data_IF_205230281931
#
_entry.id   IF_205230281931
#
_cell.length_a   1.000
_cell.length_b   1.000
_cell.length_c   1.000
_cell.angle_alpha   90.00
_cell.angle_beta   90.00
_cell.angle_gamma   90.00
#
_symmetry.space_group_name_H-M   'P 1'
#
loop_
_entity.id
_entity.type
_entity.pdbx_description
1 polymer ?
#
# COMPACT_ATOMS: atom_id res chain seq x y z
N UNK A 1 7.29 -18.93 -8.83
CA UNK A 1 6.14 -19.76 -8.03
C UNK A 1 6.19 -19.40 -6.69
N UNK A 2 4.90 -19.03 -5.98
CA UNK A 2 4.89 -19.11 -4.76
C UNK A 2 4.96 -20.74 -3.88
N UNK A 3 5.62 -20.65 -3.24
CA UNK A 3 6.15 -21.90 -2.28
C UNK A 3 5.19 -22.14 -0.79
N UNK A 4 4.97 -20.78 -0.02
CA UNK A 4 4.63 -20.66 0.92
C UNK A 4 4.07 -19.09 1.48
N UNK A 5 2.70 -19.50 2.48
CA UNK A 5 2.71 -18.06 2.73
C UNK A 5 1.20 -17.51 1.64
N UNK A 6 0.33 -18.29 1.45
CA UNK A 6 -0.50 -18.24 0.36
C UNK A 6 -1.52 -17.16 0.55
N UNK A 7 -1.74 -17.27 1.95
CA UNK A 7 -2.72 -15.78 2.73
C UNK A 7 -2.60 -14.41 2.52
N UNK A 8 -1.52 -14.63 2.26
CA UNK A 8 -0.62 -12.75 2.38
C UNK A 8 -0.33 -12.69 0.73
N UNK A 9 -0.76 -13.37 0.07
CA UNK A 9 -0.75 -13.30 -1.87
C UNK A 9 -1.29 -11.54 -1.64
N UNK A 10 -2.12 -11.03 -1.42
CA UNK A 10 -3.27 -10.11 -1.78
C UNK A 10 -1.74 -8.71 -1.27
N UNK A 11 -0.99 -9.09 -0.05
CA UNK A 11 -0.06 -8.04 0.10
C UNK A 11 0.45 -7.30 -1.09
N UNK A 12 0.10 -5.70 -0.72
CA UNK A 12 0.25 -4.79 -1.43
C UNK A 12 2.38 -4.47 -1.58
N UNK A 13 2.26 -4.11 -2.56
CA UNK A 13 4.23 -4.18 -2.64
C UNK A 13 4.54 -2.67 -3.21
N UNK A 14 5.06 -1.88 -2.07
CA UNK A 14 5.79 -1.06 -2.00
C UNK A 14 6.74 -0.48 -2.95
N UNK A 15 7.42 -1.44 -2.77
CA UNK A 15 9.40 -1.09 -3.26
C UNK A 15 9.71 -2.71 -3.20
N UNK A 16 11.03 -3.04 -4.06
CA UNK A 16 11.96 -3.92 -3.66
C UNK A 16 13.44 -3.57 -3.47
N UNK A 17 13.56 -4.19 -2.37
CA UNK A 17 15.18 -4.51 -1.69
C UNK A 17 15.78 -5.82 -1.76
N UNK A 18 16.38 -5.63 -2.62
CA UNK A 18 17.84 -7.07 -2.15
C UNK A 18 18.74 -7.22 -0.64
N UNK A 19 18.12 -8.14 -0.64
CA UNK A 19 18.77 -8.77 0.69
C UNK A 19 19.71 -9.59 0.97
N UNK A 20 21.27 -9.56 1.19
CA UNK A 20 21.99 -10.40 1.52
C UNK A 20 22.61 -10.81 2.51
N UNK A 21 22.15 -9.65 3.50
CA UNK A 21 22.78 -9.61 4.76
C UNK A 21 21.46 -8.52 5.66
N UNK A 22 21.40 -9.11 7.03
CA UNK A 22 20.44 -8.69 7.94
C UNK A 22 20.67 -7.11 8.39
N UNK A 23 21.69 -6.73 8.39
CA UNK A 23 21.88 -5.60 8.91
C UNK A 23 21.04 -4.21 7.95
N UNK A 24 20.55 -4.43 6.61
CA UNK A 24 19.62 -3.73 5.44
C UNK A 24 18.15 -3.70 6.52
N UNK A 25 18.38 -4.56 6.87
CA UNK A 25 16.84 -4.96 7.28
C UNK A 25 16.38 -3.28 8.60
N UNK A 26 17.31 -2.59 9.25
CA UNK A 26 16.95 -1.53 9.53
C UNK A 26 16.44 -0.41 8.76
N UNK A 27 16.45 -1.00 7.49
CA UNK A 27 15.52 0.18 6.27
C UNK A 27 14.90 -0.15 5.70
N UNK A 28 13.97 -1.38 6.50
CA UNK A 28 12.56 -1.80 6.55
C UNK A 28 11.83 -0.44 7.12
N UNK A 29 10.57 -0.25 6.28
CA UNK A 29 9.59 0.67 6.18
C UNK A 29 7.89 -0.11 6.55
N UNK A 30 8.36 -1.65 5.94
CA UNK A 30 7.08 -2.37 5.62
C UNK A 30 6.15 -2.32 4.75
N UNK A 31 6.27 -3.26 3.52
CA UNK A 31 5.64 -3.84 2.97
C UNK A 31 6.55 -3.58 1.35
N UNK A 32 7.84 -3.71 1.80
CA UNK A 32 8.82 -3.80 0.77
C UNK A 32 9.02 -5.43 0.71
N UNK A 33 9.35 -5.85 -0.64
CA UNK A 33 9.26 -7.09 -1.11
C UNK A 33 10.85 -7.56 -0.95
N UNK A 34 11.26 -8.40 -0.38
CA UNK A 34 12.66 -8.59 0.28
C UNK A 34 12.88 -9.68 -1.69
N UNK A 35 14.25 -9.28 -1.72
CA UNK A 35 14.79 -10.32 -2.80
C UNK A 35 15.98 -10.62 -2.60
N UNK A 36 16.50 -11.62 -2.57
CA UNK A 36 17.62 -12.92 -2.28
C UNK A 36 18.33 -13.64 -3.30
N UNK A 37 19.50 -13.30 -3.58
CA UNK A 37 20.54 -14.49 -4.59
C UNK A 37 20.78 -15.48 -3.33
N UNK A 38 20.85 -15.14 -1.92
CA UNK A 38 20.99 -16.45 -0.86
C UNK A 38 22.44 -16.38 -0.68
N UNK A 39 23.64 -15.56 -1.22
CA UNK A 39 24.80 -15.04 -1.32
C UNK A 39 25.15 -15.18 0.56
N UNK A 40 24.51 -14.43 1.31
CA UNK A 40 24.34 -13.94 2.52
C UNK A 40 23.58 -15.51 3.33
N UNK A 41 22.69 -15.81 3.01
CA UNK A 41 21.99 -17.17 3.79
C UNK A 41 22.42 -18.48 3.14
N UNK A 42 23.72 -18.77 3.84
CA UNK A 42 23.92 -20.34 3.37
C UNK A 42 23.07 -21.62 3.99
N UNK A 43 22.98 -21.04 4.71
CA UNK A 43 22.32 -22.36 5.89
C UNK A 43 20.79 -21.94 6.09
N UNK A 44 19.89 -23.35 6.84
CA UNK A 44 18.75 -23.11 7.17
C UNK A 44 18.40 -22.41 8.32
N UNK A 45 19.26 -22.00 9.03
CA UNK A 45 19.00 -21.47 10.23
C UNK A 45 18.85 -19.55 9.58
N UNK A 46 20.09 -19.31 8.72
CA UNK A 46 19.91 -18.07 8.43
C UNK A 46 19.17 -17.61 7.48
N UNK A 47 18.50 -18.44 6.73
CA UNK A 47 16.87 -18.10 6.13
C UNK A 47 15.77 -18.35 7.32
N UNK A 48 15.65 -19.27 7.79
CA UNK A 48 14.36 -18.99 9.31
C UNK A 48 14.77 -18.03 9.51
N UNK A 49 16.52 -17.34 10.52
CA UNK A 49 16.30 -15.77 10.98
C UNK A 49 15.84 -14.68 9.40
N UNK A 50 16.24 -14.80 8.53
CA UNK A 50 15.83 -13.89 7.64
C UNK A 50 14.07 -13.75 7.38
N UNK A 51 13.72 -14.61 7.38
CA UNK A 51 11.80 -14.69 7.39
C UNK A 51 11.18 -13.94 8.89
N UNK A 52 11.97 -14.41 9.94
CA UNK A 52 11.75 -13.78 11.19
C UNK A 52 11.27 -12.22 11.24
N UNK A 53 12.84 -12.12 10.44
CA UNK A 53 13.33 -10.74 10.75
C UNK A 53 12.33 -10.02 9.85
N UNK A 54 12.14 -10.43 8.72
CA UNK A 54 11.06 -9.93 7.42
C UNK A 54 9.83 -9.57 7.78
N UNK A 55 9.47 -10.49 8.88
CA UNK A 55 7.90 -10.43 9.53
C UNK A 55 7.62 -9.24 10.18
N UNK A 56 8.69 -9.43 11.53
CA UNK A 56 8.62 -8.51 12.18
C UNK A 56 8.74 -6.92 11.84
N UNK A 57 9.24 -6.65 10.31
CA UNK A 57 9.23 -5.63 9.77
C UNK A 57 7.76 -5.82 8.73
N UNK A 58 7.32 -6.43 8.85
CA UNK A 58 5.75 -6.34 8.19
C UNK A 58 6.25 -6.31 6.66
N UNK A 59 7.92 -6.95 6.17
CA UNK A 59 7.46 -6.92 4.31
C UNK A 59 6.46 -7.40 4.09
N UNK A 60 6.08 -7.41 2.92
CA UNK A 60 5.44 -7.66 1.61
C UNK A 60 5.52 -9.16 1.31
N UNK A 61 6.46 -9.61 1.51
CA UNK A 61 7.01 -11.43 0.88
C UNK A 61 8.47 -11.22 0.65
N UNK A 62 8.82 -12.53 0.25
CA UNK A 62 10.32 -12.66 -0.21
C UNK A 62 10.07 -13.13 -1.28
N UNK A 63 11.53 -13.11 -2.27
CA UNK A 63 11.71 -13.88 -3.03
C UNK A 63 13.02 -14.51 -2.72
N UNK A 64 13.17 -15.81 -2.77
CA UNK A 64 14.19 -16.77 -3.38
C UNK A 64 14.98 -16.88 -4.47
N UNK A 65 16.15 -16.74 -4.84
CA UNK A 65 16.69 -16.70 -6.48
C UNK A 65 17.18 -18.95 -5.61
N UNK A 66 16.80 -19.91 -6.50
CA UNK A 66 17.49 -21.09 -6.11
C UNK A 66 17.84 -21.46 -7.25
N UNK A 67 18.58 -23.11 -6.72
CA UNK A 67 19.37 -23.40 -7.56
C UNK A 67 21.18 -23.55 -7.44
N UNK A 68 21.64 -21.98 -6.92
CA UNK A 68 22.82 -21.88 -6.48
C UNK A 68 22.96 -21.72 -5.22
N UNK A 69 23.40 -20.81 -4.54
CA UNK A 69 23.82 -20.74 -3.19
C UNK A 69 22.43 -21.09 -2.54
N UNK A 70 21.34 -20.76 -2.56
CA UNK A 70 20.04 -21.84 -1.75
C UNK A 70 19.43 -23.34 -2.72
N UNK A 71 20.32 -24.30 -2.58
CA UNK A 71 19.60 -25.78 -3.31
C UNK A 71 18.14 -25.71 -3.24
N UNK A 72 17.74 -25.69 -2.10
CA UNK A 72 16.41 -25.96 -2.20
C UNK A 72 15.67 -24.96 -0.59
N UNK A 73 14.21 -24.05 -0.93
CA UNK A 73 14.14 -23.83 0.12
C UNK A 73 13.55 -24.30 1.71
N UNK A 74 14.10 -24.30 2.85
CA UNK A 74 13.82 -25.60 3.84
C UNK A 74 12.79 -25.74 4.11
N UNK A 75 12.12 -26.99 4.58
CA UNK A 75 10.45 -26.78 5.35
C UNK A 75 10.23 -25.71 6.08
N UNK A 76 11.16 -25.99 7.16
CA UNK A 76 11.44 -24.68 8.53
C UNK A 76 10.99 -23.73 8.05
N UNK A 77 11.37 -22.93 6.89
CA UNK A 77 11.10 -21.65 6.24
C UNK A 77 9.42 -21.65 5.63
N UNK A 78 9.72 -22.69 4.79
CA UNK A 78 7.79 -22.85 4.56
C UNK A 78 6.76 -22.99 5.52
N UNK A 79 7.09 -23.53 6.44
CA UNK A 79 6.29 -23.62 7.96
C UNK A 79 6.28 -22.43 8.31
N UNK A 80 6.97 -21.68 8.77
CA UNK A 80 6.95 -20.32 9.42
C UNK A 80 6.36 -19.57 8.36
N UNK A 81 6.34 -19.27 6.67
CA UNK A 81 5.78 -18.70 6.10
C UNK A 81 4.16 -18.64 6.20
N UNK A 82 3.98 -19.81 6.09
CA UNK A 82 2.51 -20.41 6.35
C UNK A 82 2.05 -19.87 7.56
N UNK A 83 2.43 -19.81 8.54
CA UNK A 83 2.01 -19.87 9.88
C UNK A 83 1.67 -18.43 10.10
N UNK A 84 2.44 -17.52 9.41
CA UNK A 84 2.50 -15.96 9.64
C UNK A 84 1.85 -15.52 8.10
N UNK A 85 1.36 -16.35 7.17
CA UNK A 85 0.74 -15.62 6.06
C UNK A 85 2.22 -14.27 5.18
N UNK A 86 3.30 -14.92 5.20
CA UNK A 86 4.00 -14.12 4.30
C UNK A 86 4.65 -14.92 3.23
N UNK A 87 4.20 -14.62 2.27
CA UNK A 87 4.23 -14.88 0.99
C UNK A 87 5.87 -15.29 0.67
N UNK A 88 5.65 -16.50 0.09
CA UNK A 88 7.73 -17.01 -0.02
C UNK A 88 7.74 -17.52 -1.37
N UNK A 89 8.29 -16.82 -2.56
CA UNK A 89 8.44 -16.53 -3.71
C UNK A 89 9.84 -17.77 -3.97
N UNK A 90 9.73 -18.74 -4.66
CA UNK A 90 10.59 -19.47 -5.52
C UNK A 90 11.11 -19.02 -6.83
N UNK A 91 11.95 -18.38 -7.53
CA UNK A 91 12.75 -17.94 -8.86
C UNK A 91 14.03 -18.93 -8.98
N UNK A 92 13.78 -19.66 -10.09
CA UNK A 92 15.02 -20.44 -10.56
C UNK A 92 16.36 -19.46 -10.48
N UNK A 93 17.54 -20.32 -10.75
CA UNK A 93 18.91 -19.66 -11.24
C UNK A 93 18.69 -19.08 -12.67
N UNK A 94 17.99 -20.00 -13.36
CA UNK A 94 18.22 -19.55 -15.14
C UNK A 94 17.33 -18.49 -15.33
N UNK A 95 16.59 -17.54 -14.28
CA UNK A 95 15.75 -16.59 -14.45
C UNK A 95 16.75 -15.49 -14.03
N UNK A 96 16.47 -14.26 -14.74
CA UNK A 96 18.02 -12.88 -14.80
C UNK A 96 16.98 -12.17 -13.55
N UNK A 97 17.41 -12.11 -12.31
CA UNK A 97 17.03 -11.57 -11.65
C UNK A 97 17.55 -9.60 -12.15
N UNK A 98 17.68 -9.15 -12.34
CA UNK A 98 18.20 -8.18 -12.88
C UNK A 98 16.77 -7.37 -13.54
N UNK A 99 16.47 -8.73 -14.86
CA UNK A 99 14.96 -8.36 -15.37
C UNK A 99 13.52 -8.54 -14.90
N UNK A 100 13.84 -9.48 -13.88
CA UNK A 100 12.70 -9.58 -13.07
C UNK A 100 12.62 -8.08 -12.07
N UNK A 101 13.75 -7.60 -11.39
CA UNK A 101 14.14 -6.25 -10.55
C UNK A 101 13.52 -5.73 -11.15
N UNK A 102 13.81 -5.26 -12.20
CA UNK A 102 13.20 -3.92 -13.10
C UNK A 102 11.78 -4.14 -13.78
N UNK A 103 11.27 -5.11 -14.10
CA UNK A 103 9.89 -5.41 -14.52
C UNK A 103 9.22 -5.27 -13.50
N UNK A 104 9.33 -5.64 -12.41
CA UNK A 104 8.58 -5.42 -11.24
C UNK A 104 8.29 -4.41 -10.26
N UNK A 105 9.72 -3.24 -10.69
CA UNK A 105 9.89 -2.21 -10.55
C UNK A 105 9.54 -1.06 -11.23
N UNK A 106 9.36 -1.32 -12.46
CA UNK A 106 8.35 -0.44 -13.39
C UNK A 106 6.92 -0.39 -12.82
N UNK A 107 6.34 -2.07 -12.82
CA UNK A 107 4.88 -1.71 -12.37
C UNK A 107 4.67 -1.00 -11.05
N UNK A 108 5.52 -1.34 -9.99
CA UNK A 108 5.19 -0.28 -8.68
C UNK A 108 5.17 1.24 -9.35
N UNK A 109 6.08 1.46 -9.86
CA UNK A 109 6.26 3.11 -10.57
C UNK A 109 5.00 3.43 -11.35
N UNK A 110 4.53 2.78 -12.20
CA UNK A 110 3.30 3.15 -13.15
C UNK A 110 1.98 2.98 -12.03
N UNK A 111 1.94 1.97 -11.09
CA UNK A 111 1.01 2.33 -10.16
C UNK A 111 0.68 3.46 -9.47
N UNK A 112 1.85 4.01 -8.56
CA UNK A 112 2.18 5.28 -8.05
C UNK A 112 1.92 6.38 -8.79
N UNK A 113 2.04 6.46 -10.40
CA UNK A 113 1.55 7.34 -11.17
C UNK A 113 0.55 7.59 -11.45
N UNK A 114 -0.42 6.33 -11.36
CA UNK A 114 -1.60 6.19 -11.48
C UNK A 114 -2.57 6.73 -10.34
N UNK A 115 -2.35 6.66 -9.18
CA UNK A 115 -2.31 6.93 -7.67
C UNK A 115 -2.33 8.22 -7.69
N UNK A 116 -1.08 8.63 -8.48
CA UNK A 116 -0.98 10.39 -8.07
C UNK A 116 -1.80 11.16 -9.30
N UNK A 117 -1.97 10.87 -10.22
CA UNK A 117 -3.21 11.16 -11.47
C UNK A 117 -4.50 10.98 -10.79
N UNK A 118 -4.76 10.06 -10.32
CA UNK A 118 -6.23 10.11 -9.57
C UNK A 118 -6.85 11.11 -9.04
N UNK A 119 -5.54 11.32 -7.67
CA UNK A 119 -5.19 12.05 -6.80
C UNK A 119 -5.29 13.70 -7.24
N UNK A 120 -4.61 13.91 -8.32
CA UNK A 120 -4.52 15.13 -8.83
C UNK A 120 -5.58 15.26 -9.71
N UNK A 121 -6.42 14.60 -10.21
CA UNK A 121 -7.79 14.55 -11.03
C UNK A 121 -8.77 15.01 -9.92
N UNK A 122 -9.00 13.81 -8.84
CA UNK A 122 -10.16 14.80 -7.73
C UNK A 122 -9.88 16.29 -6.82
N UNK A 123 -8.43 16.25 -6.66
CA UNK A 123 -8.34 18.12 -6.41
C UNK A 123 -8.76 18.74 -7.15
N UNK A 124 -8.76 18.44 -8.81
CA UNK A 124 -8.99 19.46 -9.55
C UNK A 124 -10.82 19.24 -9.40
N UNK A 125 -11.27 18.31 -9.34
CA UNK A 125 -12.74 18.47 -9.38
C UNK A 125 -13.53 19.15 -7.71
N UNK A 126 -12.66 19.24 -6.95
CA UNK A 126 -12.41 19.95 -5.68
C UNK A 126 -12.14 22.19 -6.24
N UNK A 127 -11.15 21.84 -6.74
CA UNK A 127 -10.61 23.50 -6.62
C UNK A 127 -11.65 23.78 -7.95
N UNK A 128 -11.86 23.28 -8.91
CA UNK A 128 -12.68 23.66 -10.38
C UNK A 128 -13.33 22.88 -10.73
N UNK A 129 -14.86 22.61 -10.19
CA UNK A 129 -15.59 21.75 -10.74
C UNK A 129 -16.28 21.73 -11.66
N UNK A 130 -15.92 23.46 -12.23
CA UNK A 130 -16.34 23.68 -13.49
C UNK A 130 -15.29 23.27 -14.96
N UNK A 131 -14.69 22.78 -14.64
CA UNK A 131 -13.60 22.12 -15.46
C UNK A 131 -13.62 20.44 -15.37
N UNK A 132 -14.76 20.24 -15.83
CA UNK A 132 -15.02 18.78 -15.80
C UNK A 132 -13.92 18.38 -17.13
N UNK A 133 -13.52 18.82 -18.51
CA UNK A 133 -12.88 18.33 -19.12
C UNK A 133 -11.65 18.03 -18.22
N UNK A 134 -11.01 18.45 -17.85
CA UNK A 134 -9.66 17.95 -16.79
C UNK A 134 -9.49 16.97 -16.23
N UNK A 135 -10.56 16.73 -15.17
CA UNK A 135 -10.48 15.74 -14.82
C UNK A 135 -11.64 14.21 -14.72
N UNK A 136 -12.70 14.62 -15.40
CA UNK A 136 -13.90 13.15 -16.04
C UNK A 136 -13.51 12.46 -16.48
N UNK A 137 -12.59 12.44 -17.89
CA UNK A 137 -12.21 10.95 -18.38
C UNK A 137 -11.36 10.59 -17.55
N UNK A 138 -10.56 11.06 -16.99
CA UNK A 138 -8.80 10.17 -15.77
C UNK A 138 -10.35 9.35 -14.87
N UNK A 139 -11.08 9.87 -14.14
CA UNK A 139 -11.82 9.23 -13.24
C UNK A 139 -12.16 8.24 -13.33
N UNK A 140 -12.74 8.46 -14.68
CA UNK A 140 -13.66 7.43 -15.84
C UNK A 140 -13.36 6.12 -15.51
N UNK A 141 -12.01 5.89 -15.90
CA UNK A 141 -11.52 5.01 -16.05
C UNK A 141 -10.92 3.86 -14.96
N UNK A 142 -11.49 4.80 -13.49
CA UNK A 142 -11.33 3.68 -12.47
C UNK A 142 -12.54 3.87 -11.12
N UNK A 143 -13.52 4.83 -11.92
CA UNK A 143 -14.13 5.44 -10.85
C UNK A 143 -15.58 5.40 -11.84
N UNK A 144 -16.99 5.31 -11.45
CA UNK A 144 -18.28 5.65 -12.22
C UNK A 144 -18.51 7.24 -11.65
N UNK A 145 -18.29 8.34 -12.69
CA UNK A 145 -18.18 9.41 -12.37
C UNK A 145 -19.64 9.56 -12.67
N UNK A 146 -20.54 9.36 -12.99
CA UNK A 146 -22.23 9.21 -12.85
C UNK A 146 -22.92 9.12 -11.58
N UNK A 147 -22.33 7.93 -11.08
CA UNK A 147 -22.32 7.15 -9.86
C UNK A 147 -22.44 8.24 -8.42
N UNK A 148 -22.65 7.94 -7.40
CA UNK A 148 -23.08 8.34 -5.70
C UNK A 148 -21.40 8.56 -5.40
N UNK A 149 -20.98 9.18 -4.81
CA UNK A 149 -19.71 9.76 -4.22
C UNK A 149 -19.94 10.27 -2.60
N UNK A 150 -19.13 10.24 -1.37
CA UNK A 150 -18.97 10.63 -0.20
C UNK A 150 -17.66 11.07 -0.41
N UNK A 151 -17.37 11.78 0.62
CA UNK A 151 -15.91 12.54 1.10
C UNK A 151 -15.47 11.88 2.00
N UNK A 152 -14.90 11.68 2.94
CA UNK A 152 -14.33 11.51 4.55
C UNK A 152 -13.04 12.52 4.88
N UNK A 153 -13.36 13.31 5.47
CA UNK A 153 -11.84 13.68 5.94
C UNK A 153 -11.30 14.19 7.17
N UNK A 154 -10.24 13.18 7.59
CA UNK A 154 -9.69 12.91 8.45
C UNK A 154 -7.91 13.74 8.96
N UNK A 155 -8.55 14.39 10.18
CA UNK A 155 -6.79 15.60 10.34
C UNK A 155 -6.96 15.54 12.33
N UNK A 156 -5.92 16.05 12.45
CA UNK A 156 -5.32 16.10 13.70
C UNK A 156 -4.42 17.22 14.25
N UNK A 157 -4.48 17.86 15.09
CA UNK A 157 -3.56 18.72 15.28
C UNK A 157 -2.63 19.32 15.07
N UNK A 158 -1.79 19.83 14.22
CA UNK A 158 -0.35 19.69 13.79
C UNK A 158 0.00 18.72 12.49
N UNK A 159 -0.88 17.91 11.84
CA UNK A 159 -0.86 17.73 10.68
C UNK A 159 -0.57 18.48 9.70
N UNK A 160 -0.73 19.73 8.95
CA UNK A 160 -0.65 20.17 8.12
C UNK A 160 1.21 21.02 8.91
N UNK A 161 1.31 20.93 9.64
CA UNK A 161 2.63 21.58 10.33
C UNK A 161 4.03 20.62 10.42
N UNK A 162 3.48 19.13 10.12
CA UNK A 162 3.90 17.79 10.28
C UNK A 162 4.80 17.70 9.54
N UNK A 163 6.38 17.67 9.90
CA UNK A 163 7.02 17.09 8.30
C UNK A 163 6.73 16.43 7.33
N UNK A 164 7.36 16.59 5.92
CA UNK A 164 6.49 16.04 5.02
C UNK A 164 7.10 14.50 4.83
N UNK A 165 7.85 14.28 5.48
CA UNK A 165 8.36 12.79 5.28
C UNK A 165 7.53 12.09 6.28
N UNK A 166 7.32 12.46 7.31
CA UNK A 166 6.44 12.14 8.57
C UNK A 166 4.89 11.77 7.87
N UNK A 167 4.52 13.07 7.64
CA UNK A 167 3.11 13.15 7.06
C UNK A 167 3.08 11.93 5.43
N UNK A 168 4.38 11.86 4.68
CA UNK A 168 4.09 10.99 3.40
C UNK A 168 4.21 9.58 4.19
N UNK A 169 4.91 9.15 5.72
CA UNK A 169 5.09 7.65 5.74
C UNK A 169 4.01 7.31 6.34
N UNK A 170 3.00 8.68 7.42
CA UNK A 170 1.50 8.19 7.60
C UNK A 170 0.61 7.91 6.63
N UNK A 171 0.73 8.67 5.63
CA UNK A 171 -0.44 8.89 4.33
C UNK A 171 -0.04 7.69 3.24
N UNK A 172 0.81 7.08 2.85
CA UNK A 172 1.41 6.04 2.46
C UNK A 172 0.92 4.88 3.04
N UNK A 173 1.01 4.24 4.50
CA UNK A 173 0.40 3.16 5.06
C UNK A 173 -1.13 3.29 5.21
N UNK A 174 -1.73 4.48 4.91
CA UNK A 174 -3.22 4.52 5.33
C UNK A 174 -3.58 4.37 3.50
N UNK A 175 -2.90 4.68 2.43
CA UNK A 175 -3.05 4.23 1.33
C UNK A 175 -3.09 3.30 0.95
N UNK A 176 -2.41 2.31 1.31
CA UNK A 176 -2.39 0.91 1.52
C UNK A 176 -3.04 0.09 1.89
N UNK A 177 -3.47 0.80 3.17
CA UNK A 177 -4.89 0.17 3.90
C UNK A 177 -6.19 0.14 2.84
N UNK A 178 -6.14 1.10 2.14
CA UNK A 178 -7.41 1.83 1.58
C UNK A 178 -7.06 0.86 0.08
N UNK A 179 -6.47 0.99 -0.45
CA UNK A 179 -5.79 -0.57 -1.63
C UNK A 179 -6.56 -1.90 -1.29
N UNK A 180 -6.31 -2.29 0.01
CA UNK A 180 -6.83 -3.55 0.41
C UNK A 180 -8.25 -3.69 0.99
N UNK A 181 -9.13 -2.88 0.85
CA UNK A 181 -10.26 -2.70 1.44
C UNK A 181 -11.35 -2.57 0.72
N UNK A 182 -11.11 -1.98 -0.46
CA UNK A 182 -11.96 -1.13 -1.52
C UNK A 182 -11.26 -0.53 -2.59
N UNK A 183 -11.87 -1.11 -3.70
CA UNK A 183 -11.40 -0.30 -5.23
C UNK A 183 -12.14 0.96 -5.79
N UNK A 184 -13.10 1.10 -4.78
CA UNK A 184 -14.52 1.94 -4.72
C UNK A 184 -13.83 3.53 -4.22
N UNK A 185 -13.05 3.27 -3.41
CA UNK A 185 -12.19 4.31 -2.55
C UNK A 185 -11.05 4.95 -3.22
N UNK A 186 -10.83 6.60 -2.66
CA UNK A 186 -9.47 6.53 -3.16
C UNK A 186 -9.00 7.91 -2.12
N UNK A 187 -7.31 7.84 -1.69
CA UNK A 187 -7.12 8.30 -0.66
C UNK A 187 -6.09 9.04 -1.14
N UNK A 188 -6.32 10.85 -0.39
CA UNK A 188 -5.10 11.50 -0.51
C UNK A 188 -5.05 12.43 0.62
N UNK A 189 -3.58 13.05 0.30
CA UNK A 189 -3.55 14.37 1.44
C UNK A 189 -3.50 15.60 0.93
N UNK A 190 -4.55 16.42 1.28
CA UNK A 190 -4.87 17.68 0.45
C UNK A 190 -5.78 18.93 1.77
N UNK A 191 -4.77 20.40 1.37
CA UNK A 191 -5.03 21.02 2.73
C UNK A 191 -4.93 20.72 3.63
N UNK A 192 -3.72 19.68 4.78
CA UNK A 192 -3.94 19.74 5.93
C UNK A 192 -5.34 18.49 6.48
N UNK A 193 -6.26 17.86 5.35
CA UNK A 193 -6.50 16.72 5.60
C UNK A 193 -6.24 15.44 5.07
N UNK A 194 -6.31 14.32 5.46
CA UNK A 194 -6.61 12.38 4.67
C UNK A 194 -7.75 12.99 4.52
N UNK A 195 -7.88 12.92 2.64
CA UNK A 195 -9.47 12.36 2.15
C UNK A 195 -9.80 11.58 1.81
N UNK A 196 -10.58 11.19 2.06
CA UNK A 196 -11.12 9.59 1.44
C UNK A 196 -12.21 10.10 0.64
N UNK A 197 -12.02 9.58 -1.12
CA UNK A 197 -13.52 9.68 -1.72
C UNK A 197 -13.57 8.18 -2.14
N UNK A 198 -15.13 8.00 -1.31
CA UNK A 198 -15.81 6.80 -1.56
C UNK A 198 -16.88 6.82 -3.25
N UNK A 199 -16.86 6.13 -3.90
CA UNK A 199 -17.72 6.01 -5.27
C UNK A 199 -18.67 4.65 -5.00
N UNK A 200 -19.86 4.82 -4.97
CA UNK A 200 -20.92 3.62 -4.89
C UNK A 200 -20.71 2.59 -3.70
N UNK A 201 -20.19 3.38 -2.45
CA UNK A 201 -19.91 2.52 -1.26
C UNK A 201 -20.95 2.41 -0.58
N UNK A 202 -21.14 1.10 0.14
CA UNK A 202 -22.32 0.86 0.78
C UNK A 202 -22.53 1.45 2.04
N UNK A 203 -23.12 1.86 2.92
CA UNK A 203 -23.17 2.47 4.59
C UNK A 203 -22.21 1.83 5.62
N UNK A 204 -22.40 0.15 5.06
CA UNK A 204 -21.59 -0.73 5.99
C UNK A 204 -20.12 -0.49 5.70
N UNK A 205 -20.25 -0.88 4.16
CA UNK A 205 -18.61 -0.95 3.26
C UNK A 205 -18.08 0.41 4.45
N UNK A 206 -18.76 1.77 3.91
CA UNK A 206 -18.23 2.73 4.43
C UNK A 206 -17.62 3.40 5.73
N UNK A 207 -18.66 2.40 6.73
CA UNK A 207 -18.41 2.69 8.13
C UNK A 207 -16.93 1.40 8.52
N UNK A 208 -17.05 0.12 7.70
CA UNK A 208 -15.69 -0.65 7.98
C UNK A 208 -14.61 0.46 7.51
N UNK A 209 -14.30 1.18 6.62
CA UNK A 209 -13.17 1.81 5.49
C UNK A 209 -13.09 3.05 6.94
N UNK A 210 -13.93 3.66 7.10
CA UNK A 210 -13.74 5.23 8.55
C UNK A 210 -13.31 4.64 9.29
N UNK A 211 -13.57 3.27 10.16
CA UNK A 211 -13.37 2.53 11.26
C UNK A 211 -11.75 2.13 11.74
N UNK A 212 -11.49 1.34 10.23
CA UNK A 212 -10.55 0.74 10.15
C UNK A 212 -9.21 1.93 9.41
N UNK A 213 -9.85 2.92 9.01
CA UNK A 213 -8.47 4.14 8.56
C UNK A 213 -8.60 4.57 10.21
N UNK A 214 -9.32 5.47 11.05
CA UNK A 214 -9.42 6.02 12.55
C UNK A 214 -8.45 5.16 13.17
N UNK A 215 -8.42 3.85 13.28
CA UNK A 215 -8.08 2.98 14.45
C UNK A 215 -6.38 2.77 13.94
N UNK A 216 -6.01 3.04 12.55
CA UNK A 216 -4.73 2.99 12.05
C UNK A 216 -4.29 4.12 12.78
N UNK A 217 -4.73 5.46 12.15
CA UNK A 217 -4.41 6.66 12.81
C UNK A 217 -4.05 7.32 14.07
N UNK A 218 -4.73 6.44 14.35
CA UNK A 218 -4.33 6.66 16.49
C UNK A 218 -3.58 5.89 16.39
N UNK A 219 -3.45 4.60 16.29
CA UNK A 219 -2.12 3.50 16.15
C UNK A 219 -0.88 4.50 15.70
N UNK A 220 -0.71 4.69 14.86
CA UNK A 220 0.57 5.94 13.71
C UNK A 220 0.64 7.78 15.37
N UNK A 221 -0.43 7.77 15.49
CA UNK A 221 0.06 9.03 16.24
C UNK A 221 -1.25 9.05 17.44
N UNK A 222 -1.38 8.39 18.59
CA UNK A 222 -1.72 7.83 19.78
C UNK A 222 -1.92 9.15 20.94
N UNK A 223 -0.80 9.84 20.75
CA UNK A 223 -0.87 11.27 21.54
C UNK A 223 -1.88 12.07 20.71
N UNK A 224 -2.16 12.08 19.76
CA UNK A 224 -3.04 12.84 19.06
C UNK A 224 -4.39 12.79 19.12
N UNK A 225 -5.11 13.88 18.96
CA UNK A 225 -6.92 13.84 18.97
C UNK A 225 -7.02 13.79 17.64
N UNK A 226 -7.55 12.81 17.05
CA UNK A 226 -7.81 12.42 15.68
C UNK A 226 -9.78 13.15 15.06
N UNK A 227 -9.89 14.30 14.53
CA UNK A 227 -11.53 14.67 13.86
C UNK A 227 -11.42 14.02 12.93
N UNK A 228 -12.88 13.50 12.21
CA UNK A 228 -12.98 13.08 11.53
C UNK A 228 -14.46 13.60 10.78
N UNK A 229 -14.75 14.05 9.62
CA UNK A 229 -15.82 14.74 9.08
C UNK A 229 -16.51 14.23 7.85
N UNK A 230 -17.96 13.69 7.99
CA UNK A 230 -18.42 13.52 6.37
C UNK A 230 -19.10 13.81 6.27
N UNK A 231 -18.41 14.19 4.58
CA UNK A 231 -19.61 14.76 3.90
C UNK A 231 -20.81 14.45 3.32
N UNK A 232 -21.32 15.24 2.63
CA UNK A 232 -22.85 14.45 1.94
C UNK A 232 -22.59 13.54 1.10
N UNK A 233 -23.29 12.74 0.90
CA UNK A 233 -23.18 11.90 -0.50
C UNK A 233 -24.01 12.99 -1.52
N UNK A 234 -22.98 12.80 -2.79
CA UNK A 234 -23.64 13.58 -3.82
C UNK A 234 -23.39 12.87 -5.33
N UNK A 235 -24.06 12.97 -5.86
CA UNK A 235 -24.20 12.18 -7.67
C UNK A 235 -23.31 13.26 -8.32
N UNK A 236 -22.33 12.20 -9.42
CA UNK A 236 -21.81 13.18 -10.24
C UNK A 236 -20.37 13.67 -9.78
N UNK A 237 -19.20 13.15 -10.30
CA UNK A 237 -18.15 13.17 -9.73
C UNK A 237 -17.55 15.06 -9.86
N UNK A 238 -18.39 16.28 -10.41
CA UNK A 238 -18.38 17.11 -10.74
C UNK A 238 -19.28 17.86 -9.44
N UNK A 239 -19.64 16.97 -8.51
CA UNK A 239 -20.15 17.56 -7.27
C UNK A 239 -19.60 17.04 -6.01
N UNK A 240 -18.27 16.81 -6.01
CA UNK A 240 -17.51 16.00 -5.47
C UNK A 240 -16.80 17.46 -3.83
N UNK A 241 -16.92 18.55 -5.05
CA UNK A 241 -16.55 19.87 -3.89
C UNK A 241 -17.97 20.09 -3.02
N UNK A 242 -19.06 19.89 -3.14
CA UNK A 242 -20.03 19.90 -1.87
C UNK A 242 -19.84 18.55 -0.85
N UNK A 243 -19.58 17.71 -1.07
CA UNK A 243 -19.04 16.93 -0.12
C UNK A 243 -17.82 16.82 0.56
N UNK A 244 -16.67 17.73 0.16
CA UNK A 244 -15.77 18.17 0.43
C UNK A 244 -15.70 19.07 1.32
#
# INVERSE_FOLDING_TARGET
ELVAGQNGWANSISWLLMVEDTTIMENFKGKELAVTMGAGFRTEQDLLSLVEILDRHHAAGLVVNTGYYVKEIPASVRAYCNAHDLPLLQVPWVIEMSEMIKDLTVRIFLQTETDEQISSAFIKSIESPQRIEEYRERLSASFDVDGKFQVVLITTEGLDSMDTLDRKRIGYRLQIYMENVSHNAHFFYYNGYFAVIMNEVSETQKEDIIQGFLMRTRHRMPDKTIYCGEGSAVLDVANVHISF
#
